data_IF_461550340196
#
_entry.id   IF_461550340196
#
_cell.length_a   1.000
_cell.length_b   1.000
_cell.length_c   1.000
_cell.angle_alpha   90.00
_cell.angle_beta   90.00
_cell.angle_gamma   90.00
#
_symmetry.space_group_name_H-M   'P 1'
#
loop_
_entity.id
_entity.type
_entity.pdbx_description
1 polymer ?
#
# COMPACT_ATOMS: atom_id res chain seq x y z
N UNK A 1 9.21 -0.98 16.04
CA UNK A 1 7.86 -1.94 15.92
C UNK A 1 7.80 -3.26 15.16
N UNK A 2 8.35 -3.68 13.87
CA UNK A 2 8.55 -4.79 13.60
C UNK A 2 8.93 -5.77 14.40
N UNK A 3 10.33 -5.82 14.87
CA UNK A 3 10.84 -6.47 15.85
C UNK A 3 9.89 -6.96 17.41
N UNK A 4 9.17 -5.73 17.93
CA UNK A 4 8.33 -5.84 19.17
C UNK A 4 7.03 -6.61 18.42
N UNK A 5 6.55 -6.72 17.25
CA UNK A 5 5.34 -7.30 16.37
C UNK A 5 5.89 -8.73 16.82
N UNK A 6 6.99 -9.18 16.50
CA UNK A 6 7.66 -10.50 16.03
C UNK A 6 7.65 -11.36 17.31
N UNK A 7 8.28 -10.53 18.76
CA UNK A 7 8.47 -11.08 20.09
C UNK A 7 7.46 -11.40 20.38
N UNK A 8 6.21 -10.00 20.00
CA UNK A 8 5.08 -10.05 20.92
C UNK A 8 4.27 -11.78 20.19
N UNK A 9 4.14 -11.77 18.99
CA UNK A 9 3.68 -13.11 18.02
C UNK A 9 4.77 -13.44 16.95
N UNK A 10 5.15 -14.60 17.74
CA UNK A 10 6.21 -15.46 16.87
C UNK A 10 5.45 -15.89 15.62
N UNK A 11 6.07 -16.09 14.55
CA UNK A 11 5.66 -16.49 12.98
C UNK A 11 4.18 -16.17 12.55
N UNK A 12 3.66 -14.42 12.92
CA UNK A 12 2.98 -13.95 12.30
C UNK A 12 3.52 -13.22 10.97
N UNK A 13 2.40 -13.22 10.03
CA UNK A 13 2.42 -12.74 9.07
C UNK A 13 2.26 -10.65 9.05
N UNK A 14 3.46 -10.46 8.61
CA UNK A 14 3.45 -9.13 8.64
C UNK A 14 3.58 -7.94 7.12
N UNK A 15 2.36 -6.94 6.93
CA UNK A 15 1.98 -6.51 5.84
C UNK A 15 2.44 -5.05 6.45
N UNK A 16 3.56 -4.33 5.77
CA UNK A 16 3.65 -3.02 6.03
C UNK A 16 2.91 -1.88 5.03
N UNK A 17 2.20 -1.32 4.90
CA UNK A 17 1.36 -0.53 4.02
C UNK A 17 1.85 1.33 4.25
N UNK A 18 2.89 1.37 2.99
CA UNK A 18 3.37 2.76 3.11
C UNK A 18 2.07 3.77 3.34
N UNK A 19 2.58 5.53 3.84
CA UNK A 19 1.54 6.06 3.88
C UNK A 19 1.03 6.45 2.53
N UNK A 20 -0.06 7.03 2.40
CA UNK A 20 -1.01 7.77 1.09
C UNK A 20 0.07 9.18 0.67
N UNK A 21 -0.22 9.01 -0.66
CA UNK A 21 -0.08 10.84 -0.93
C UNK A 21 -0.59 11.45 0.35
N UNK A 22 0.28 12.49 0.11
CA UNK A 22 -0.06 14.00 1.22
C UNK A 22 0.67 14.85 0.39
N UNK A 23 -0.44 16.05 0.37
CA UNK A 23 -0.34 17.60 -0.22
C UNK A 23 -0.14 18.05 0.56
N UNK A 24 0.51 19.36 0.02
CA UNK A 24 0.62 20.96 0.55
C UNK A 24 0.36 21.98 -0.44
N UNK A 25 0.00 23.07 -0.18
CA UNK A 25 0.17 24.50 -0.94
C UNK A 25 2.01 24.88 -1.08
N UNK A 26 1.61 24.95 -2.35
CA UNK A 26 3.42 25.63 -2.70
C UNK A 26 3.01 27.26 -3.00
N UNK A 27 4.32 27.74 -3.35
CA UNK A 27 4.39 29.19 -3.68
C UNK A 27 3.41 28.84 -4.76
N UNK A 28 2.36 30.05 -5.02
CA UNK A 28 1.97 30.21 -6.57
C UNK A 28 0.45 29.35 -6.49
N UNK A 29 0.05 28.86 -5.03
CA UNK A 29 -1.38 28.02 -5.23
C UNK A 29 -1.45 26.89 -5.48
N UNK A 30 -0.58 25.99 -6.20
CA UNK A 30 -0.29 25.16 -6.35
C UNK A 30 -0.33 23.75 -5.18
N UNK A 31 -1.26 22.76 -5.79
CA UNK A 31 -1.11 21.41 -4.77
C UNK A 31 0.26 20.75 -5.00
N UNK A 32 1.20 20.27 -4.34
CA UNK A 32 2.24 19.41 -4.60
C UNK A 32 2.62 18.33 -3.93
N UNK A 33 2.63 17.05 -3.94
CA UNK A 33 3.20 15.72 -2.97
C UNK A 33 4.23 17.06 -1.86
N UNK A 34 4.18 16.00 -0.63
CA UNK A 34 4.94 16.40 0.42
C UNK A 34 6.30 15.69 -0.03
N UNK A 35 7.38 16.41 0.00
CA UNK A 35 8.76 15.88 -0.21
C UNK A 35 8.87 14.66 0.85
N UNK A 36 8.43 14.86 1.74
CA UNK A 36 9.01 13.93 2.93
C UNK A 36 7.93 12.63 2.18
N UNK A 37 6.80 12.26 1.84
CA UNK A 37 6.37 10.81 1.39
C UNK A 37 6.84 9.99 0.63
N UNK A 38 7.79 10.41 -0.67
CA UNK A 38 8.64 8.89 -0.94
C UNK A 38 9.77 8.76 -0.25
N UNK A 39 10.29 9.81 0.43
CA UNK A 39 11.32 9.04 1.19
C UNK A 39 10.64 8.16 2.43
N UNK A 40 10.07 8.36 3.37
CA UNK A 40 9.16 7.72 4.07
C UNK A 40 8.89 6.49 3.53
N UNK A 41 8.17 6.53 2.81
CA UNK A 41 7.94 5.34 1.49
C UNK A 41 8.92 4.70 0.91
N UNK A 42 9.94 4.51 0.73
CA UNK A 42 11.21 3.96 0.68
C UNK A 42 11.99 3.65 1.62
N UNK A 43 12.12 4.44 2.92
CA UNK A 43 12.34 3.98 3.88
C UNK A 43 11.57 2.52 4.68
N UNK A 44 10.08 2.47 4.52
CA UNK A 44 9.35 1.75 4.69
C UNK A 44 9.69 0.43 3.82
N UNK A 45 9.83 0.62 2.87
CA UNK A 45 9.99 -0.60 1.55
C UNK A 45 11.14 -1.28 1.94
N UNK A 46 12.29 -0.56 2.48
CA UNK A 46 13.73 -0.88 2.95
C UNK A 46 13.71 -1.45 4.29
N UNK A 47 12.62 -0.92 5.18
CA UNK A 47 12.54 -2.12 6.39
C UNK A 47 11.55 -3.02 6.30
N UNK A 48 10.72 -3.23 5.43
CA UNK A 48 10.31 -4.18 4.35
C UNK A 48 10.85 -5.59 4.34
N UNK A 49 12.07 -5.25 3.45
CA UNK A 49 13.31 -6.35 2.96
C UNK A 49 13.81 -6.42 3.93
N UNK A 50 14.43 -5.76 4.64
CA UNK A 50 15.21 -5.88 5.65
C UNK A 50 14.48 -6.69 6.57
N UNK A 51 13.50 -6.67 7.07
CA UNK A 51 12.81 -7.71 8.47
C UNK A 51 11.96 -8.80 7.61
N UNK A 52 11.86 -9.04 6.52
CA UNK A 52 11.22 -10.19 5.74
C UNK A 52 9.65 -9.73 5.76
N UNK A 53 9.05 -8.78 5.79
CA UNK A 53 7.57 -8.56 6.20
C UNK A 53 6.68 -7.89 4.67
N UNK A 54 5.96 -8.34 4.11
CA UNK A 54 5.54 -7.85 3.20
C UNK A 54 4.90 -6.32 2.61
N UNK A 55 5.08 -5.90 1.48
CA UNK A 55 4.96 -3.90 1.76
C UNK A 55 4.28 -3.91 0.29
N UNK A 56 3.09 -3.20 0.95
CA UNK A 56 2.16 -2.46 -0.01
C UNK A 56 2.58 -1.22 -0.61
N UNK A 57 3.02 -0.23 -1.65
CA UNK A 57 3.20 0.82 -1.39
C UNK A 57 1.24 1.35 -1.75
N UNK A 58 1.21 1.85 -0.95
CA UNK A 58 -0.41 2.82 -1.04
C UNK A 58 0.01 3.96 -2.00
N UNK A 59 0.99 4.98 -1.93
CA UNK A 59 1.56 6.08 -2.24
C UNK A 59 1.33 5.97 -3.92
N UNK A 60 2.22 4.88 -4.29
CA UNK A 60 1.84 4.17 -5.41
C UNK A 60 1.01 4.09 -6.25
N UNK A 61 0.46 3.16 -5.69
CA UNK A 61 -1.26 2.29 -5.85
C UNK A 61 -2.23 3.80 -5.89
N UNK A 62 -1.99 4.66 -5.27
CA UNK A 62 -3.11 5.67 -5.60
C UNK A 62 -2.23 6.69 -6.88
N UNK A 63 -1.26 6.75 -7.25
CA UNK A 63 -1.18 7.40 -8.13
C UNK A 63 0.33 8.22 -8.03
N UNK A 64 0.45 7.63 -6.88
CA UNK A 64 2.18 8.28 -6.28
C UNK A 64 1.83 10.16 -6.61
N UNK A 65 3.34 10.69 -7.30
CA UNK A 65 3.45 12.25 -7.04
C UNK A 65 2.49 13.07 -7.52
N UNK A 66 1.84 14.26 -7.02
CA UNK A 66 0.28 14.72 -7.58
C UNK A 66 -0.90 14.28 -6.95
N UNK A 67 -0.90 13.04 -7.08
CA UNK A 67 -2.67 12.81 -6.67
C UNK A 67 -3.13 13.49 -5.74
N UNK A 68 -3.03 14.05 -4.19
CA UNK A 68 -3.90 15.02 -3.82
C UNK A 68 -4.06 16.04 -4.80
N UNK A 69 -3.38 16.71 -5.86
CA UNK A 69 -3.71 17.64 -6.36
C UNK A 69 -5.23 17.30 -7.31
N UNK A 70 -4.93 15.75 -7.84
CA UNK A 70 -5.73 15.25 -8.90
C UNK A 70 -6.90 15.21 -8.29
N UNK A 71 -7.12 14.73 -6.43
CA UNK A 71 -8.14 14.30 -5.70
C UNK A 71 -8.82 15.46 -5.11
N UNK A 72 -8.26 16.71 -5.54
CA UNK A 72 -8.90 17.75 -4.46
C UNK A 72 -9.12 18.58 -5.83
N UNK A 73 -8.96 17.99 -7.11
CA UNK A 73 -9.81 19.02 -8.58
C UNK A 73 -11.12 18.31 -8.64
N UNK A 74 -11.22 16.70 -8.01
CA UNK A 74 -12.38 16.18 -8.54
C UNK A 74 -13.59 16.53 -8.13
N UNK A 75 -14.65 16.55 -8.79
CA UNK A 75 -15.98 17.31 -8.64
C UNK A 75 -16.75 16.93 -7.22
N UNK A 76 -16.12 15.52 -6.68
CA UNK A 76 -16.57 15.31 -5.57
C UNK A 76 -16.17 15.36 -4.33
N UNK A 77 -14.24 15.56 -4.77
CA UNK A 77 -13.58 15.81 -3.58
C UNK A 77 -13.00 14.65 -2.92
N UNK A 78 -12.11 13.90 -3.60
CA UNK A 78 -11.72 12.65 -2.79
C UNK A 78 -10.75 12.66 -1.59
N UNK A 79 -10.09 14.45 -1.27
CA UNK A 79 -9.18 14.81 0.03
C UNK A 79 -10.20 15.94 0.38
N UNK A 80 -9.86 15.58 1.42
CA UNK A 80 -10.20 16.68 2.66
C UNK A 80 -9.66 18.51 2.23
N UNK A 81 -9.49 19.49 2.86
CA UNK A 81 -9.43 20.93 2.80
C UNK A 81 -7.62 20.35 3.18
N UNK A 82 -7.40 19.68 4.38
CA UNK A 82 -6.27 19.62 4.76
C UNK A 82 -4.97 19.12 3.82
N UNK A 83 -5.57 18.26 3.05
CA UNK A 83 -4.50 17.76 1.75
C UNK A 83 -4.16 16.79 1.71
N UNK A 84 -4.17 15.92 3.23
CA UNK A 84 -4.02 14.80 3.94
C UNK A 84 -4.59 13.60 4.23
N UNK A 85 -5.87 13.98 4.20
CA UNK A 85 -6.99 12.80 4.83
C UNK A 85 -7.90 12.60 3.41
N UNK A 86 -8.04 11.79 3.21
CA UNK A 86 -9.34 11.33 2.07
C UNK A 86 -10.67 11.52 2.76
N UNK A 87 -11.83 11.88 1.84
CA UNK A 87 -12.97 12.08 2.12
C UNK A 87 -13.49 10.18 2.86
N UNK A 88 -14.63 10.12 2.41
CA UNK A 88 -15.36 8.78 2.60
C UNK A 88 -14.76 8.26 1.57
N UNK A 89 -15.35 8.47 -0.12
CA UNK A 89 -15.02 8.15 -1.29
C UNK A 89 -13.86 8.02 -1.61
N UNK A 90 -12.78 8.87 -1.07
CA UNK A 90 -11.42 8.59 -1.46
C UNK A 90 -10.78 7.42 -0.66
N UNK A 91 -11.47 7.20 0.62
CA UNK A 91 -11.19 5.98 1.43
C UNK A 91 -11.52 5.22 1.35
N UNK A 92 -12.48 4.76 0.64
CA UNK A 92 -13.07 3.27 -0.21
C UNK A 92 -12.46 2.99 -1.12
N UNK A 93 -11.43 3.70 -2.26
CA UNK A 93 -10.72 3.80 -3.32
C UNK A 93 -9.59 3.19 -2.57
N UNK A 94 -8.92 4.32 -1.31
CA UNK A 94 -7.53 3.00 -0.57
C UNK A 94 -7.95 1.74 -0.24
N UNK A 95 -9.28 1.85 0.40
CA UNK A 95 -9.51 0.15 0.94
C UNK A 95 -10.03 -0.57 -0.45
N UNK A 96 -10.17 -0.35 -1.51
CA UNK A 96 -10.24 -0.97 -2.92
C UNK A 96 -9.02 -1.44 -3.09
N UNK A 97 -7.92 -0.41 -3.47
CA UNK A 97 -6.66 -0.82 -3.25
C UNK A 97 -5.75 -1.77 -2.42
N UNK A 98 -6.14 -1.73 -1.79
CA UNK A 98 -5.62 -2.27 -0.38
C UNK A 98 -5.80 -4.40 -0.80
N UNK A 99 -7.61 -4.30 -0.81
CA UNK A 99 -8.25 -5.01 -0.64
C UNK A 99 -7.60 -6.11 -2.43
N UNK A 100 -7.74 -5.07 -3.74
CA UNK A 100 -7.37 -5.69 -4.88
C UNK A 100 -6.29 -6.33 -4.93
N UNK A 101 -5.28 -5.92 -4.38
CA UNK A 101 -3.64 -6.18 -3.86
C UNK A 101 -3.56 -7.59 -3.19
N UNK A 102 -4.26 -7.57 -1.90
CA UNK A 102 -3.98 -8.64 -1.38
C UNK A 102 -5.12 -10.13 -1.98
N UNK A 103 -5.80 -9.81 -2.43
CA UNK A 103 -6.78 -11.01 -3.39
C UNK A 103 -6.26 -11.10 -4.47
N UNK A 104 -5.43 -10.90 -5.07
CA UNK A 104 -4.27 -10.93 -6.03
C UNK A 104 -3.58 -12.09 -5.24
N UNK A 105 -2.52 -11.37 -4.50
CA UNK A 105 -2.00 -12.36 -3.68
C UNK A 105 -2.16 -13.09 -3.38
N UNK A 106 -3.47 -13.40 -2.88
CA UNK A 106 -4.18 -14.96 -2.63
C UNK A 106 -4.18 -16.40 -3.73
N UNK A 107 -4.53 -15.44 -4.87
CA UNK A 107 -5.13 -16.16 -5.99
C UNK A 107 -3.86 -16.38 -6.18
N UNK A 108 -2.96 -15.88 -6.64
CA UNK A 108 -1.70 -16.68 -6.79
C UNK A 108 -0.76 -17.54 -6.20
N UNK A 109 -1.12 -17.47 -4.44
CA UNK A 109 -0.72 -18.71 -3.48
C UNK A 109 -1.43 -19.25 -4.10
N UNK A 110 -2.65 -19.44 -4.21
CA UNK A 110 -3.86 -20.85 -4.06
C UNK A 110 -3.76 -21.16 -5.55
N UNK A 111 -3.24 -20.52 -6.51
CA UNK A 111 -2.68 -21.06 -7.94
C UNK A 111 -1.81 -22.07 -8.19
N UNK A 112 -0.78 -21.63 -6.98
CA UNK A 112 0.56 -22.15 -7.15
C UNK A 112 0.43 -23.28 -6.54
N UNK A 113 -0.20 -23.56 -5.39
CA UNK A 113 -0.69 -24.53 -4.44
C UNK A 113 -1.02 -25.74 -4.91
N UNK A 114 -2.55 -25.70 -5.52
CA UNK A 114 -2.55 -26.36 -6.64
C UNK A 114 -1.67 -27.05 -7.85
N UNK A 115 -1.18 -25.93 -8.58
CA UNK A 115 -0.25 -26.83 -8.90
C UNK A 115 0.39 -27.76 -8.57
N UNK A 116 1.25 -27.43 -7.39
CA UNK A 116 2.20 -27.93 -6.62
C UNK A 116 1.50 -29.59 -6.13
N UNK A 117 0.06 -29.42 -5.55
CA UNK A 117 -0.21 -30.23 -5.59
C UNK A 117 -0.21 -31.71 -6.57
N UNK A 118 -0.75 -31.20 -7.84
CA UNK A 118 -1.05 -31.88 -8.98
C UNK A 118 0.31 -32.46 -9.21
N UNK A 119 1.44 -32.35 -9.24
CA UNK A 119 2.87 -32.66 -9.49
C UNK A 119 3.45 -33.34 -8.37
N UNK A 120 3.40 -33.42 -7.52
CA UNK A 120 3.96 -34.50 -6.29
C UNK A 120 2.62 -35.62 -6.45
N UNK A 121 1.68 -35.52 -6.83
CA UNK A 121 0.64 -36.77 -6.90
C UNK A 121 1.56 -37.66 -8.29
N UNK A 122 2.03 -36.93 -9.57
CA UNK A 122 2.80 -37.47 -10.66
C UNK A 122 4.06 -37.99 -10.39
N UNK A 123 4.61 -37.53 -9.65
CA UNK A 123 5.82 -38.32 -9.31
C UNK A 123 6.37 -39.32 -8.21
N UNK A 124 4.64 -39.94 -7.62
CA UNK A 124 4.22 -40.75 -7.07
C UNK A 124 3.80 -41.98 -7.71
N UNK A 125 3.77 -41.94 -9.06
CA UNK A 125 3.71 -43.21 -9.84
C UNK A 125 4.83 -43.61 -10.56
#
# INVERSE_FOLDING_TARGET
>A
VVRRVREALPGIAILIVSPMDRGQMAPGGKIITKPSIPMIVDLQRRVALATNCAFFNTYAAMGGDGTMAKWAATPKRLVRSDLTHPTTEGAEIVGRLIYEALYDGYTKYRGRAGSQTLIAQDQSK
#
